data_IF_218796769916
#
_entry.id   IF_218796769916
#
_cell.length_a   1.000
_cell.length_b   1.000
_cell.length_c   1.000
_cell.angle_alpha   90.00
_cell.angle_beta   90.00
_cell.angle_gamma   90.00
#
_symmetry.space_group_name_H-M   'P 1'
#
loop_
_entity.id
_entity.type
_entity.pdbx_description
1 polymer ?
#
# COMPACT_ATOMS: atom_id res chain seq x y z
N UNK A 1 6.55 -4.85 13.31
CA UNK A 1 5.76 -5.76 11.94
C UNK A 1 6.76 -6.31 11.11
N UNK A 2 6.13 -7.59 10.71
CA UNK A 2 7.05 -8.84 9.93
C UNK A 2 5.82 -9.73 9.14
N UNK A 3 6.00 -9.30 7.54
CA UNK A 3 5.60 -9.95 6.67
C UNK A 3 5.84 -11.37 6.39
N UNK A 4 5.54 -12.21 7.00
CA UNK A 4 5.75 -13.91 6.73
C UNK A 4 6.05 -14.49 5.59
N UNK A 5 4.32 -14.43 4.70
CA UNK A 5 4.25 -15.18 3.47
C UNK A 5 2.96 -13.85 2.86
N UNK A 6 3.79 -13.95 1.53
CA UNK A 6 2.75 -13.37 0.85
C UNK A 6 2.35 -14.39 -0.83
N UNK A 7 1.42 -14.27 -1.11
CA UNK A 7 1.15 -15.42 -2.72
C UNK A 7 -0.45 -14.61 -3.25
N UNK A 8 -1.00 -15.08 -3.99
CA UNK A 8 -1.99 -14.44 -5.09
C UNK A 8 -3.28 -14.32 -3.92
N UNK A 9 -3.55 -13.28 -3.60
CA UNK A 9 -4.79 -13.35 -3.16
C UNK A 9 -4.97 -13.34 -1.18
N UNK A 10 -3.05 -13.23 -0.73
CA UNK A 10 -2.70 -13.81 0.70
C UNK A 10 -1.98 -13.25 1.04
N UNK A 11 -1.99 -12.83 2.45
CA UNK A 11 -0.64 -11.99 3.07
C UNK A 11 -0.54 -12.24 4.35
N UNK A 12 0.56 -12.71 5.24
CA UNK A 12 0.54 -12.98 6.67
C UNK A 12 1.34 -11.74 7.20
N UNK A 13 0.94 -11.18 8.34
CA UNK A 13 1.68 -10.19 9.05
C UNK A 13 1.46 -10.36 10.26
N UNK A 14 2.17 -10.37 11.16
CA UNK A 14 2.79 -10.83 12.35
C UNK A 14 1.83 -12.04 12.66
N UNK A 15 1.65 -13.07 11.83
CA UNK A 15 0.94 -14.20 12.04
C UNK A 15 -0.45 -14.40 11.93
N UNK A 16 -0.96 -13.05 11.59
CA UNK A 16 -2.57 -12.58 10.92
C UNK A 16 -2.57 -12.93 9.19
N UNK A 17 -3.45 -13.70 8.82
CA UNK A 17 -3.71 -13.71 7.71
C UNK A 17 -4.78 -12.81 6.89
N UNK A 18 -4.32 -12.15 5.56
CA UNK A 18 -5.31 -11.46 5.34
C UNK A 18 -5.43 -11.83 3.89
N UNK A 19 -6.68 -11.27 3.70
CA UNK A 19 -7.12 -12.17 2.02
C UNK A 19 -7.96 -11.29 1.29
N UNK A 20 -7.71 -10.24 1.64
CA UNK A 20 -8.19 -8.40 0.88
C UNK A 20 -6.44 -7.98 1.20
N UNK A 21 -6.65 -6.67 0.72
CA UNK A 21 -5.46 -5.31 0.50
C UNK A 21 -5.50 -4.35 2.01
N UNK A 22 -4.49 -4.75 2.64
CA UNK A 22 -4.23 -3.88 4.08
C UNK A 22 -3.10 -2.48 3.49
N UNK A 23 -3.38 -1.67 4.61
CA UNK A 23 -2.16 -0.41 4.67
C UNK A 23 -1.80 -1.03 6.13
N UNK A 24 -0.15 -1.41 6.07
CA UNK A 24 0.81 -1.23 7.04
C UNK A 24 1.49 -0.43 7.05
N UNK A 25 0.85 0.32 8.80
CA UNK A 25 1.46 1.62 9.46
C UNK A 25 2.99 0.39 10.01
N UNK A 26 3.95 1.89 10.59
CA UNK A 26 4.70 1.39 12.22
C UNK A 26 3.83 0.23 12.92
N UNK A 27 2.89 0.53 13.56
CA UNK A 27 2.33 -0.18 15.05
C UNK A 27 1.10 -0.36 14.71
N UNK A 28 0.45 -0.77 13.53
CA UNK A 28 -0.77 -1.35 12.96
C UNK A 28 -1.21 -1.84 11.82
N UNK A 29 -1.94 -2.39 11.35
CA UNK A 29 -2.24 -3.11 10.09
C UNK A 29 -3.79 -2.90 9.86
N UNK A 30 -4.11 -1.83 9.17
CA UNK A 30 -5.64 -1.69 8.43
C UNK A 30 -5.62 -2.54 7.27
N UNK A 31 -6.80 -3.19 7.90
CA UNK A 31 -7.83 -3.96 6.74
C UNK A 31 -8.83 -3.47 6.63
N UNK A 32 -9.50 -2.46 6.85
CA UNK A 32 -11.16 -2.07 6.96
C UNK A 32 -10.91 -0.80 5.20
N UNK A 33 -9.42 -0.38 4.75
CA UNK A 33 -9.69 -0.02 3.51
C UNK A 33 -9.74 -0.51 2.31
N UNK A 34 -10.60 -0.11 1.49
CA UNK A 34 -11.32 -0.43 0.42
C UNK A 34 -10.76 0.72 -1.13
N UNK A 35 -10.97 -0.08 -2.14
CA UNK A 35 -10.56 0.87 -2.90
C UNK A 35 -11.58 1.52 -3.61
N UNK A 36 -11.71 2.87 -3.90
CA UNK A 36 -12.75 3.15 -4.97
C UNK A 36 -13.30 2.57 -6.15
N UNK A 37 -11.90 2.42 -7.06
CA UNK A 37 -11.74 1.70 -8.33
C UNK A 37 -11.04 0.39 -8.13
N UNK A 38 -11.79 -0.66 -8.75
CA UNK A 38 -10.86 -2.03 -9.07
C UNK A 38 -9.23 -1.50 -9.97
N UNK A 39 -8.36 -2.24 -9.16
CA UNK A 39 -6.70 -1.84 -10.75
C UNK A 39 -6.42 -0.78 -10.11
N UNK A 40 -7.34 0.77 -10.10
CA UNK A 40 -6.80 2.06 -9.90
C UNK A 40 -6.49 2.31 -8.60
N UNK A 41 -5.36 2.77 -8.32
CA UNK A 41 -5.33 3.30 -6.61
C UNK A 41 -5.08 4.75 -7.00
N UNK A 42 -6.55 5.40 -6.10
CA UNK A 42 -6.93 7.04 -6.19
C UNK A 42 -6.04 7.46 -5.08
N UNK A 43 -5.32 8.76 -4.85
CA UNK A 43 -4.82 9.24 -3.81
C UNK A 43 -6.10 9.59 -3.03
N UNK A 44 -6.86 9.82 -3.57
CA UNK A 44 -8.29 10.38 -2.79
C UNK A 44 -9.17 9.49 -2.04
N UNK A 45 -8.58 8.18 -2.55
CA UNK A 45 -8.89 7.28 -1.40
C UNK A 45 -8.32 6.87 -0.58
N UNK A 46 -7.10 7.01 -0.59
CA UNK A 46 -6.31 7.09 0.97
C UNK A 46 -5.75 8.30 2.07
N UNK A 47 -7.17 9.13 2.03
CA UNK A 47 -6.80 10.19 2.80
C UNK A 47 -6.31 10.81 3.78
N UNK A 48 -6.72 9.29 4.72
CA UNK A 48 -6.93 8.84 6.38
C UNK A 48 -5.08 8.92 6.38
N UNK A 49 -4.96 7.64 5.63
CA UNK A 49 -3.38 7.23 6.18
C UNK A 49 -2.35 8.43 5.24
N UNK A 50 -2.85 9.38 4.60
CA UNK A 50 -1.67 10.39 4.09
C UNK A 50 -2.02 11.37 5.05
N UNK A 51 -3.02 11.67 5.11
CA UNK A 51 -3.24 13.37 6.00
C UNK A 51 -3.22 13.08 7.50
N UNK A 52 -3.69 11.85 8.26
CA UNK A 52 -3.02 11.83 9.73
C UNK A 52 -1.81 11.21 10.19
N UNK A 53 -1.35 10.40 9.14
CA UNK A 53 0.03 9.39 9.36
C UNK A 53 1.21 10.42 9.07
N UNK A 54 1.17 11.32 7.86
CA UNK A 54 2.10 12.19 7.02
C UNK A 54 3.08 11.48 6.81
N UNK A 55 2.79 10.67 5.82
CA UNK A 55 4.57 9.59 5.98
C UNK A 55 5.62 10.08 4.93
N UNK A 56 6.94 10.36 5.43
CA UNK A 56 7.91 10.20 4.50
C UNK A 56 8.01 9.86 3.62
N UNK A 57 7.81 8.26 3.42
CA UNK A 57 8.06 7.34 2.33
C UNK A 57 6.87 6.31 2.36
N UNK A 58 5.86 6.20 1.07
CA UNK A 58 5.20 5.48 0.50
C UNK A 58 5.23 4.21 -0.22
N UNK A 59 5.26 3.08 0.37
CA UNK A 59 5.08 1.78 -0.78
C UNK A 59 4.18 1.36 -1.28
N UNK A 60 3.84 1.07 -2.35
CA UNK A 60 2.79 0.82 -3.22
C UNK A 60 3.26 -0.38 -3.66
N UNK A 61 2.23 -1.64 -2.85
CA UNK A 61 2.66 -3.67 -3.58
C UNK A 61 1.39 -3.45 -4.61
N UNK A 62 1.42 -3.66 -6.08
CA UNK A 62 0.98 -3.29 -7.11
C UNK A 62 -0.09 -4.89 -7.27
N UNK A 63 0.26 -5.50 -6.33
CA UNK A 63 -0.29 -7.30 -6.46
C UNK A 63 0.26 -8.09 -7.14
N UNK A 64 0.74 -9.14 -7.00
CA UNK A 64 1.36 -10.47 -7.64
C UNK A 64 1.24 -10.30 -9.35
N UNK A 65 0.19 -9.35 -9.93
CA UNK A 65 0.48 -9.53 -11.46
C UNK A 65 0.71 -8.36 -11.95
N UNK A 66 0.86 -7.16 -10.75
CA UNK A 66 1.43 -6.22 -10.61
C UNK A 66 0.55 -5.50 -12.13
N UNK A 67 -0.66 -5.70 -11.57
CA UNK A 67 -2.00 -5.29 -12.31
C UNK A 67 -2.89 -4.24 -11.81
N UNK A 68 -1.95 -3.07 -10.69
CA UNK A 68 -2.61 -2.33 -10.14
C UNK A 68 -1.66 -1.26 -10.59
N UNK A 69 -2.36 -0.15 -11.30
CA UNK A 69 -1.90 1.23 -11.60
C UNK A 69 -1.93 2.00 -10.34
N UNK A 70 -0.95 3.46 -9.99
CA UNK A 70 -1.51 4.50 -9.35
C UNK A 70 -1.24 5.87 -10.29
N UNK A 71 -2.35 6.46 -9.98
CA UNK A 71 -2.25 7.74 -10.22
C UNK A 71 -0.43 8.67 -9.69
N UNK A 72 0.21 9.05 -10.46
CA UNK A 72 1.33 9.76 -10.47
C UNK A 72 1.29 10.87 -9.52
N UNK A 73 2.10 10.46 -8.61
CA UNK A 73 2.26 11.20 -6.96
C UNK A 73 3.10 12.78 -7.36
N UNK A 74 2.14 14.07 -7.31
CA UNK A 74 2.42 14.98 -7.26
C UNK A 74 3.91 15.40 -6.37
N UNK A 75 4.98 15.80 -6.42
CA UNK A 75 5.87 15.79 -6.32
C UNK A 75 5.81 16.46 -4.52
N UNK A 76 6.05 15.84 -3.97
CA UNK A 76 6.59 16.30 -2.18
C UNK A 76 8.52 16.71 -2.70
N UNK A 77 8.74 18.23 -3.27
CA UNK A 77 9.87 18.30 -3.59
C UNK A 77 11.15 17.87 -2.12
N UNK A 78 12.43 17.53 -2.21
CA UNK A 78 13.07 16.91 -3.14
C UNK A 78 13.45 15.64 -2.34
N UNK A 79 12.60 14.72 -1.95
CA UNK A 79 13.10 13.46 -1.87
C UNK A 79 12.05 12.57 -2.20
N UNK A 80 12.58 12.14 -3.10
CA UNK A 80 12.34 10.20 -3.03
C UNK A 80 12.30 9.83 -4.98
N UNK A 81 13.14 8.88 -5.40
CA UNK A 81 13.17 8.79 -6.61
C UNK A 81 12.03 7.48 -6.78
N UNK A 82 11.08 7.52 -7.73
CA UNK A 82 9.86 6.23 -7.22
C UNK A 82 10.94 5.31 -7.62
N UNK A 83 10.94 3.93 -6.66
CA UNK A 83 11.86 2.82 -6.78
C UNK A 83 10.88 2.04 -7.31
N UNK A 84 10.54 1.81 -8.99
CA UNK A 84 9.62 0.35 -9.35
C UNK A 84 10.40 -0.85 -9.08
N UNK A 85 11.23 -1.15 -8.56
CA UNK A 85 11.49 -2.61 -8.07
C UNK A 85 10.56 -3.91 -7.60
N UNK A 86 11.13 -5.07 -8.74
CA UNK A 86 10.72 -6.29 -7.90
C UNK A 86 10.74 -6.36 -7.21
N UNK A 87 10.10 -6.85 -6.24
CA UNK A 87 10.47 -7.40 -4.80
C UNK A 87 10.64 -9.01 -5.07
#
# INVERSE_FOLDING_TARGET
MQITHYSFGKIDIDGKTYTSDVIIYPDKVDASWWRKEGHYLQIEGMPDALKNEKPEIIIIGTGYYDAMECALIYKIPPLLNTYRGRL
#
